data_IF_032784312935
#
_entry.id   IF_032784312935
#
_cell.length_a   1.000
_cell.length_b   1.000
_cell.length_c   1.000
_cell.angle_alpha   90.00
_cell.angle_beta   90.00
_cell.angle_gamma   90.00
#
_symmetry.space_group_name_H-M   'P 1'
#
loop_
_entity.id
_entity.type
_entity.pdbx_description
1 polymer ?
#
# COMPACT_ATOMS: atom_id res chain seq x y z
N UNK A 1 -10.44 6.33 -2.80
CA UNK A 1 -10.41 6.42 -1.48
C UNK A 1 -9.85 7.04 -0.84
N UNK A 2 -8.72 8.19 -1.03
CA UNK A 2 -8.21 9.40 -0.73
C UNK A 2 -9.28 10.37 -0.56
N UNK A 3 -10.54 10.51 -1.35
CA UNK A 3 -11.81 11.20 -1.04
C UNK A 3 -12.80 10.92 -0.06
N UNK A 4 -12.66 9.69 0.06
CA UNK A 4 -13.60 8.57 1.50
C UNK A 4 -13.02 9.38 2.15
N UNK A 5 -11.44 9.34 2.79
CA UNK A 5 -11.17 9.72 3.91
C UNK A 5 -11.26 10.70 4.20
N UNK A 6 -10.84 11.81 3.48
CA UNK A 6 -10.97 13.23 3.28
C UNK A 6 -12.76 13.46 3.99
N UNK A 7 -13.76 13.34 3.01
CA UNK A 7 -14.85 12.78 3.43
C UNK A 7 -15.32 12.50 4.64
N UNK A 8 -14.95 11.32 5.00
CA UNK A 8 -14.96 11.07 6.84
C UNK A 8 -14.62 11.90 8.04
N UNK A 9 -13.15 12.16 7.15
CA UNK A 9 -12.15 13.27 8.63
C UNK A 9 -13.36 14.41 8.69
N UNK A 10 -13.75 15.03 7.41
CA UNK A 10 -13.97 16.58 7.57
C UNK A 10 -15.73 16.25 7.73
N UNK A 11 -16.21 15.50 7.47
CA UNK A 11 -17.93 15.33 8.39
C UNK A 11 -18.17 14.46 9.21
N UNK A 12 -18.88 15.18 10.27
CA UNK A 12 -19.89 14.15 11.07
C UNK A 12 -20.33 13.11 10.58
N UNK A 13 -20.57 12.12 10.81
CA UNK A 13 -21.58 10.78 10.94
C UNK A 13 -22.85 11.13 11.67
N UNK A 14 -22.65 11.61 13.07
CA UNK A 14 -22.79 11.79 13.82
C UNK A 14 -24.36 13.16 13.69
N UNK A 15 -23.79 13.95 12.66
CA UNK A 15 -25.17 14.89 11.85
C UNK A 15 -26.09 14.73 11.28
N UNK A 16 -25.41 13.09 10.91
CA UNK A 16 -26.59 12.32 10.10
C UNK A 16 -27.49 11.48 11.20
N UNK A 17 -27.38 11.37 12.18
CA UNK A 17 -27.86 9.91 12.49
C UNK A 17 -28.47 10.93 14.16
N UNK A 18 -28.26 11.93 14.39
CA UNK A 18 -28.75 12.86 15.91
C UNK A 18 -29.58 14.18 14.88
N UNK A 19 -31.08 13.56 14.56
CA UNK A 19 -32.24 14.49 15.05
C UNK A 19 -32.27 15.44 14.12
N UNK A 20 -31.48 16.26 13.35
CA UNK A 20 -31.46 17.47 12.37
C UNK A 20 -32.62 17.22 11.47
N UNK A 21 -32.59 15.55 11.57
CA UNK A 21 -33.40 14.46 10.29
C UNK A 21 -35.03 14.55 10.40
N UNK A 22 -35.52 15.23 11.29
CA UNK A 22 -37.11 15.32 11.71
C UNK A 22 -37.38 16.30 11.59
N UNK A 23 -36.89 17.26 11.15
CA UNK A 23 -37.83 18.94 10.60
C UNK A 23 -37.83 18.80 9.28
N UNK A 24 -38.12 18.51 8.38
CA UNK A 24 -38.37 18.57 6.57
C UNK A 24 -37.10 19.45 5.91
N UNK A 25 -36.24 20.32 6.34
CA UNK A 25 -35.14 21.21 5.88
C UNK A 25 -33.70 20.09 6.17
N UNK A 26 -33.85 19.61 6.54
CA UNK A 26 -32.75 18.48 6.96
C UNK A 26 -31.48 18.15 5.79
N UNK A 27 -32.11 17.68 4.53
CA UNK A 27 -31.71 17.42 3.36
C UNK A 27 -30.84 19.16 2.86
N UNK A 28 -31.58 20.09 2.67
CA UNK A 28 -30.79 21.12 2.02
C UNK A 28 -29.74 21.69 3.19
N UNK A 29 -29.74 21.17 4.15
CA UNK A 29 -28.58 22.07 5.30
C UNK A 29 -27.65 20.74 5.70
N UNK A 30 -27.88 19.21 5.76
CA UNK A 30 -27.10 18.51 5.75
C UNK A 30 -25.54 18.50 4.73
N UNK A 31 -24.89 19.29 4.87
CA UNK A 31 -23.48 19.27 4.21
C UNK A 31 -22.81 17.95 3.59
N UNK A 32 -22.85 17.11 4.80
CA UNK A 32 -22.41 15.42 4.64
C UNK A 32 -23.40 14.82 3.31
N UNK A 33 -24.59 14.98 3.20
CA UNK A 33 -25.45 14.18 2.38
C UNK A 33 -25.46 14.77 1.03
N UNK A 34 -24.89 16.39 0.79
CA UNK A 34 -25.37 16.95 -0.23
C UNK A 34 -23.53 16.86 -0.94
N UNK A 35 -22.71 16.81 -0.44
CA UNK A 35 -21.12 16.65 -0.77
C UNK A 35 -21.12 15.09 -1.28
N UNK A 36 -21.99 13.92 -0.67
CA UNK A 36 -21.82 13.03 -1.07
C UNK A 36 -22.47 12.94 -2.71
N UNK A 37 -23.70 13.56 -2.48
CA UNK A 37 -24.39 13.10 -3.52
C UNK A 37 -23.96 13.71 -5.25
N UNK A 38 -23.36 15.14 -4.51
CA UNK A 38 -22.39 15.83 -5.79
C UNK A 38 -21.03 15.23 -6.26
N UNK A 39 -20.77 14.42 -5.43
CA UNK A 39 -19.62 13.90 -5.68
C UNK A 39 -19.49 12.39 -6.23
N UNK A 40 -21.11 11.66 -6.04
CA UNK A 40 -21.29 10.86 -7.18
C UNK A 40 -22.47 10.97 -7.99
N UNK A 41 -22.48 12.22 -8.38
CA UNK A 41 -23.49 12.54 -9.95
C UNK A 41 -22.11 12.95 -10.58
N UNK A 42 -21.10 13.83 -9.97
CA UNK A 42 -19.46 13.96 -10.95
C UNK A 42 -19.05 12.53 -11.56
N UNK A 43 -18.99 11.98 -10.62
CA UNK A 43 -18.59 10.69 -10.26
C UNK A 43 -18.85 9.67 -11.81
N UNK A 44 -20.29 9.91 -11.63
CA UNK A 44 -21.66 9.15 -12.88
C UNK A 44 -21.19 10.07 -14.29
N UNK A 45 -21.56 11.42 -14.14
CA UNK A 45 -20.89 12.07 -15.03
C UNK A 45 -19.44 11.90 -16.11
N UNK A 46 -18.95 11.86 -15.18
CA UNK A 46 -17.28 11.16 -15.83
C UNK A 46 -16.94 9.91 -16.22
N UNK A 47 -17.65 9.08 -15.71
CA UNK A 47 -17.85 7.92 -16.25
C UNK A 47 -18.71 7.77 -17.60
N UNK A 48 -19.80 8.32 -17.50
CA UNK A 48 -20.44 8.53 -18.77
C UNK A 48 -19.84 9.12 -19.81
N UNK A 49 -19.09 10.76 -19.88
CA UNK A 49 -18.35 10.57 -20.40
C UNK A 49 -16.89 10.10 -21.06
N UNK A 50 -16.65 8.95 -20.18
CA UNK A 50 -15.28 8.17 -20.76
C UNK A 50 -16.17 6.73 -21.05
N UNK A 51 -17.26 7.09 -21.10
CA UNK A 51 -18.17 5.82 -21.65
C UNK A 51 -18.04 5.05 -23.04
N UNK A 52 -17.33 6.06 -23.78
CA UNK A 52 -16.67 5.69 -25.34
C UNK A 52 -15.70 5.05 -25.39
N UNK A 53 -14.59 4.77 -24.64
CA UNK A 53 -13.60 4.59 -24.11
C UNK A 53 -14.02 3.03 -23.46
N UNK A 54 -14.42 3.11 -21.86
CA UNK A 54 -14.90 1.85 -21.43
C UNK A 54 -15.54 0.90 -21.74
N UNK A 55 -16.62 1.25 -22.66
CA UNK A 55 -17.61 0.23 -22.78
C UNK A 55 -16.83 -1.05 -24.22
N UNK A 56 -15.83 -0.51 -25.38
CA UNK A 56 -15.27 -1.14 -25.83
C UNK A 56 -14.00 -1.90 -24.88
N UNK A 57 -13.08 -1.77 -24.30
CA UNK A 57 -12.36 -2.11 -23.41
C UNK A 57 -13.04 -3.15 -22.33
N UNK A 58 -14.21 -2.92 -21.83
CA UNK A 58 -15.29 -3.72 -21.08
C UNK A 58 -15.50 -5.04 -21.69
N UNK A 59 -15.77 -4.63 -23.81
CA UNK A 59 -16.05 -5.63 -24.55
C UNK A 59 -15.06 -6.80 -24.58
N UNK A 60 -13.80 -6.09 -25.22
CA UNK A 60 -12.95 -6.65 -25.37
C UNK A 60 -11.96 -7.58 -24.31
N UNK A 61 -12.57 -7.33 -22.75
CA UNK A 61 -12.06 -7.68 -21.48
C UNK A 61 -12.87 -9.18 -21.25
N UNK A 62 -14.26 -8.64 -21.08
CA UNK A 62 -14.91 -10.34 -21.18
C UNK A 62 -14.61 -11.56 -22.71
N UNK A 63 -14.00 -10.98 -23.71
CA UNK A 63 -13.43 -12.13 -24.45
C UNK A 63 -11.65 -12.58 -24.13
N UNK A 64 -11.40 -11.98 -23.02
CA UNK A 64 -10.30 -12.40 -22.18
C UNK A 64 -10.03 -13.38 -21.24
N UNK A 65 -9.17 -14.18 -20.77
CA UNK A 65 -9.28 -14.85 -19.97
C UNK A 65 -9.16 -14.29 -18.28
N UNK A 66 -8.82 -13.00 -18.55
CA UNK A 66 -8.73 -12.32 -17.19
C UNK A 66 -10.26 -11.87 -16.37
N UNK A 67 -11.57 -12.10 -17.21
CA UNK A 67 -12.39 -12.31 -16.77
C UNK A 67 -13.24 -13.57 -16.47
N UNK A 68 -12.51 -14.62 -16.54
CA UNK A 68 -13.00 -15.85 -16.30
C UNK A 68 -13.47 -16.23 -14.24
N UNK A 69 -13.00 -15.66 -14.01
CA UNK A 69 -13.28 -15.70 -12.40
C UNK A 69 -14.60 -15.41 -12.10
N UNK A 70 -15.32 -16.55 -11.77
CA UNK A 70 -16.60 -16.52 -11.02
C UNK A 70 -16.23 -15.74 -9.38
N UNK A 71 -17.42 -15.03 -8.86
CA UNK A 71 -17.24 -14.69 -7.42
C UNK A 71 -17.41 -16.13 -6.52
N UNK A 72 -16.29 -15.30 -5.98
CA UNK A 72 -15.95 -16.36 -4.37
C UNK A 72 -16.96 -16.70 -3.75
N UNK A 73 -17.53 -18.15 -3.44
CA UNK A 73 -18.38 -18.81 -2.43
C UNK A 73 -18.03 -18.48 -1.10
N UNK A 74 -16.79 -18.71 -0.92
CA UNK A 74 -16.56 -18.84 0.43
C UNK A 74 -15.37 -17.51 0.79
N UNK A 75 -15.11 -16.98 2.15
CA UNK A 75 -14.26 -16.00 2.27
C UNK A 75 -13.15 -17.05 2.50
N UNK A 76 -11.70 -16.82 2.14
CA UNK A 76 -10.56 -17.44 2.34
C UNK A 76 -9.75 -16.54 2.48
N UNK A 77 -8.82 -16.62 3.54
CA UNK A 77 -7.17 -15.60 3.92
C UNK A 77 -6.33 -16.18 3.03
N UNK A 78 -5.83 -15.33 2.28
CA UNK A 78 -4.38 -15.47 1.34
C UNK A 78 -3.21 -15.49 2.47
N UNK A 79 -3.15 -15.27 3.73
CA UNK A 79 -2.25 -15.30 4.14
C UNK A 79 -2.43 -14.27 5.92
N UNK A 80 -1.28 -14.89 6.82
CA UNK A 80 -1.49 -14.77 8.26
C UNK A 80 -1.27 -13.30 8.62
N UNK A 81 -1.53 -12.73 9.85
CA UNK A 81 -1.30 -11.96 10.35
C UNK A 81 0.42 -11.38 10.40
N UNK A 82 0.57 -11.96 10.78
CA UNK A 82 2.46 -12.32 11.06
C UNK A 82 2.59 -12.37 9.92
N UNK A 83 2.55 -12.92 8.64
CA UNK A 83 3.07 -12.47 7.06
C UNK A 83 3.05 -11.27 6.60
N UNK A 84 1.65 -11.18 7.05
CA UNK A 84 1.66 -9.87 6.28
C UNK A 84 2.66 -8.18 7.20
N UNK A 85 2.53 -8.58 8.29
CA UNK A 85 3.68 -7.73 8.83
C UNK A 85 5.18 -8.19 8.38
N UNK A 86 5.59 -9.68 8.30
CA UNK A 86 6.64 -9.65 7.78
C UNK A 86 7.10 -8.22 6.37
N UNK A 87 6.04 -8.65 5.58
CA UNK A 87 6.40 -7.76 4.60
C UNK A 87 7.06 -6.38 4.54
N UNK A 88 7.05 -5.98 6.26
CA UNK A 88 7.43 -4.78 6.24
C UNK A 88 8.64 -4.34 6.66
N UNK A 89 9.34 -5.36 6.87
CA UNK A 89 11.13 -5.76 7.17
C UNK A 89 12.23 -5.32 6.11
N UNK A 90 13.49 -4.95 6.54
CA UNK A 90 13.77 -4.34 5.00
C UNK A 90 14.52 -5.05 4.33
N UNK A 91 15.00 -5.14 3.55
CA UNK A 91 15.40 -5.88 2.52
C UNK A 91 15.27 -7.74 2.31
N UNK A 92 13.86 -7.27 2.28
CA UNK A 92 13.01 -8.59 1.54
C UNK A 92 13.37 -8.72 0.10
N UNK A 93 13.05 -9.46 -0.68
CA UNK A 93 12.37 -10.33 -1.75
C UNK A 93 11.05 -9.59 -2.17
N UNK A 94 11.27 -8.63 -2.80
CA UNK A 94 9.87 -8.30 -4.06
C UNK A 94 8.89 -9.06 -4.88
N UNK A 95 7.91 -8.97 -4.36
CA UNK A 95 6.90 -9.91 -5.37
C UNK A 95 7.14 -8.84 -6.92
N UNK A 96 7.68 -9.75 -8.02
CA UNK A 96 7.72 -8.61 -9.42
C UNK A 96 6.65 -9.20 -9.87
N UNK A 97 6.43 -10.42 -10.22
CA UNK A 97 5.03 -11.39 -10.78
C UNK A 97 5.05 -12.69 -10.49
N UNK A 98 3.87 -12.67 -9.68
CA UNK A 98 2.88 -14.17 -9.80
C UNK A 98 1.45 -13.77 -9.83
N UNK A 99 1.33 -15.20 -10.30
CA UNK A 99 -0.21 -15.51 -10.57
C UNK A 99 -0.88 -16.16 -9.02
N UNK A 100 0.00 -16.62 -8.20
CA UNK A 100 0.02 -17.93 -7.07
C UNK A 100 -0.51 -16.60 -5.67
N UNK A 101 -1.53 -17.82 -4.83
CA UNK A 101 -1.94 -17.09 -3.80
C UNK A 101 -0.79 -17.09 -2.68
N UNK A 102 0.24 -17.17 -3.25
CA UNK A 102 1.80 -17.59 -2.03
C UNK A 102 2.27 -16.59 -2.02
N UNK A 103 1.85 -14.99 -2.45
CA UNK A 103 3.02 -14.26 -2.30
C UNK A 103 2.21 -13.03 -1.69
N UNK A 104 2.96 -12.27 -1.36
CA UNK A 104 2.84 -11.07 -0.33
C UNK A 104 2.79 -9.68 -0.60
N UNK A 105 1.85 -8.71 -0.54
CA UNK A 105 2.36 -7.49 -1.16
C UNK A 105 3.34 -6.64 -0.67
N UNK A 106 3.75 -5.70 -1.90
CA UNK A 106 4.92 -5.24 -1.37
C UNK A 106 4.76 -4.09 -0.90
N UNK A 107 4.77 -3.71 0.49
CA UNK A 107 4.07 -2.46 1.60
C UNK A 107 5.39 -1.87 2.16
N UNK A 108 6.71 -2.06 1.89
CA UNK A 108 7.80 -1.57 2.89
C UNK A 108 7.84 -0.72 2.16
N UNK A 109 8.45 0.61 3.20
CA UNK A 109 8.21 2.07 2.92
C UNK A 109 9.44 2.71 3.90
N UNK A 110 10.50 1.64 4.21
CA UNK A 110 11.39 1.82 5.02
C UNK A 110 10.94 1.84 6.58
N UNK A 111 11.91 1.81 7.62
CA UNK A 111 12.03 1.51 8.94
C UNK A 111 11.49 2.54 9.73
N UNK A 112 12.08 4.21 9.31
CA UNK A 112 11.58 5.03 10.10
C UNK A 112 10.16 5.77 10.08
N UNK A 113 9.38 5.21 8.85
CA UNK A 113 8.08 5.48 8.49
C UNK A 113 7.59 4.07 9.82
N UNK A 114 7.76 3.05 9.80
CA UNK A 114 7.26 1.92 10.85
C UNK A 114 7.28 2.60 12.49
N UNK A 115 8.75 3.15 13.03
CA UNK A 115 8.68 4.01 14.01
C UNK A 115 7.38 5.23 14.13
N UNK A 116 7.74 5.67 13.81
CA UNK A 116 6.32 7.11 13.13
C UNK A 116 5.30 6.98 13.57
N UNK A 117 4.71 5.77 12.64
CA UNK A 117 3.24 5.32 12.06
C UNK A 117 2.77 5.08 13.88
N UNK A 118 3.12 4.60 14.18
CA UNK A 118 2.69 3.70 15.73
C UNK A 118 2.19 5.55 16.62
N UNK A 119 3.35 5.96 16.98
CA UNK A 119 3.90 7.28 17.27
C UNK A 119 2.17 8.54 16.96
N UNK A 120 1.89 8.10 15.57
CA UNK A 120 0.51 8.56 14.96
C UNK A 120 -0.36 8.92 15.75
N UNK A 121 -1.06 7.57 16.39
CA UNK A 121 -1.93 7.53 17.21
C UNK A 121 -1.63 8.54 18.56
N UNK A 122 -0.47 8.27 19.16
CA UNK A 122 -0.03 9.39 20.69
C UNK A 122 -0.13 10.59 20.52
N UNK A 123 -0.18 11.17 18.76
CA UNK A 123 -0.17 12.30 18.75
C UNK A 123 -1.37 12.97 19.07
N UNK A 124 -1.05 13.93 19.85
CA UNK A 124 -2.51 15.04 20.65
C UNK A 124 -3.37 16.05 19.74
N UNK A 125 -1.99 16.69 18.88
CA UNK A 125 -2.78 18.03 17.78
C UNK A 125 -3.47 17.24 16.66
N UNK A 126 -3.24 15.65 16.90
CA UNK A 126 -4.21 15.10 15.74
C UNK A 126 -5.27 14.64 16.09
N UNK A 127 -6.48 14.97 15.25
CA UNK A 127 -8.25 15.00 15.83
C UNK A 127 -8.47 13.45 16.02
N UNK A 128 -8.99 12.95 17.30
CA UNK A 128 -9.58 11.73 17.14
C UNK A 128 -9.95 11.05 15.78
N UNK A 129 -11.17 11.97 15.10
CA UNK A 129 -11.52 11.51 13.69
C UNK A 129 -10.78 11.11 12.76
N UNK A 130 -9.65 11.72 12.58
CA UNK A 130 -8.49 11.59 12.02
C UNK A 130 -7.54 10.17 12.06
N UNK A 131 -7.24 9.73 13.50
CA UNK A 131 -6.79 9.16 13.82
C UNK A 131 -7.71 7.54 13.55
N UNK A 132 -9.02 7.92 13.40
CA UNK A 132 -10.16 6.66 13.43
C UNK A 132 -10.52 6.32 11.57
N UNK A 133 -10.11 7.34 10.96
CA UNK A 133 -10.40 7.35 9.60
C UNK A 133 -9.54 7.01 9.13
N UNK A 134 -8.17 6.59 9.39
CA UNK A 134 -6.69 6.48 9.35
C UNK A 134 -6.76 4.87 9.33
N UNK A 135 -7.15 4.44 10.77
CA UNK A 135 -7.61 2.74 11.41
C UNK A 135 -8.60 2.58 10.12
N UNK A 136 -9.53 2.60 10.26
CA UNK A 136 -10.50 2.24 9.15
C UNK A 136 -9.89 2.03 7.48
N UNK A 137 -9.23 3.00 7.34
CA UNK A 137 -8.59 3.20 5.78
C UNK A 137 -7.83 1.90 5.96
N UNK A 138 -6.87 1.83 6.38
CA UNK A 138 -5.76 0.58 6.74
C UNK A 138 -6.36 -0.73 6.84
N UNK A 139 -7.65 -0.55 7.79
CA UNK A 139 -7.98 -1.71 8.06
C UNK A 139 -8.71 -2.68 6.65
N UNK A 140 -9.32 -1.58 5.86
CA UNK A 140 -9.92 -1.60 4.28
C UNK A 140 -9.00 -2.25 3.57
N UNK A 141 -8.17 -1.64 3.32
CA UNK A 141 -6.45 -2.06 2.60
C UNK A 141 -6.11 -3.37 2.99
N UNK A 142 -5.64 -3.42 4.26
CA UNK A 142 -5.57 -4.98 4.95
C UNK A 142 -6.55 -5.83 3.94
N UNK A 143 -8.05 -6.03 4.58
CA UNK A 143 -8.69 -6.74 4.41
C UNK A 143 -8.86 -6.67 2.39
N UNK A 144 -8.47 -6.06 1.65
CA UNK A 144 -8.41 -5.75 0.03
C UNK A 144 -7.14 -6.95 -0.54
N UNK A 145 -6.33 -6.73 0.72
CA UNK A 145 -4.93 -8.06 0.58
C UNK A 145 -5.57 -9.31 0.88
N UNK A 146 -5.38 -9.23 1.71
CA UNK A 146 -6.38 -10.89 2.57
C UNK A 146 -7.28 -11.29 2.47
N UNK A 147 -8.30 -10.99 2.01
CA UNK A 147 -9.23 -11.68 1.46
C UNK A 147 -9.76 -11.98 0.44
N UNK A 148 -9.96 -12.88 -0.10
CA UNK A 148 -10.10 -13.41 -1.74
C UNK A 148 -11.35 -12.15 -2.28
N UNK A 149 -12.58 -12.43 -1.57
CA UNK A 149 -14.13 -11.69 -1.87
C UNK A 149 -13.66 -10.09 -1.69
N UNK A 150 -13.03 -9.04 -0.93
CA UNK A 150 -12.53 -8.28 -1.09
C UNK A 150 -11.61 -7.78 -2.18
N UNK A 151 -10.28 -8.84 -2.18
CA UNK A 151 -9.72 -8.76 -3.47
C UNK A 151 -10.58 -8.55 -4.81
N UNK A 152 -11.77 -9.73 -5.05
CA UNK A 152 -11.82 -10.11 -6.34
C UNK A 152 -12.86 -8.44 -6.19
N UNK A 153 -13.22 -7.97 -5.50
CA UNK A 153 -14.43 -6.17 -5.58
C UNK A 153 -13.42 -5.56 -5.85
N UNK A 154 -12.33 -5.74 -4.97
CA UNK A 154 -10.93 -4.60 -5.48
C UNK A 154 -10.43 -4.61 -6.74
N UNK A 155 -10.33 -5.63 -7.89
CA UNK A 155 -9.58 -5.98 -9.12
C UNK A 155 -10.82 -5.45 -9.87
N UNK A 156 -12.21 -5.17 -9.74
CA UNK A 156 -13.19 -4.82 -10.26
C UNK A 156 -13.91 -6.26 -11.22
N UNK A 157 -14.18 -7.26 -10.13
CA UNK A 157 -14.94 -7.90 -9.80
C UNK A 157 -14.21 -8.84 -10.88
N UNK A 158 -12.77 -9.54 -10.66
CA UNK A 158 -12.11 -10.38 -11.01
C UNK A 158 -10.87 -10.60 -10.37
N UNK A 159 -10.14 -11.53 -10.37
CA UNK A 159 -8.98 -12.06 -9.79
C UNK A 159 -7.60 -11.53 -10.46
N UNK A 160 -6.67 -11.04 -10.30
CA UNK A 160 -5.47 -10.55 -11.16
C UNK A 160 -4.96 -12.09 -11.35
N UNK A 161 -4.48 -11.96 -12.69
CA UNK A 161 -3.51 -12.97 -13.45
C UNK A 161 -2.19 -12.97 -13.30
N UNK A 162 -1.89 -11.98 -12.92
CA UNK A 162 -0.40 -11.39 -12.35
C UNK A 162 -0.31 -10.53 -11.95
N UNK A 163 0.25 -9.90 -10.77
CA UNK A 163 1.06 -8.93 -10.21
C UNK A 163 -0.36 -8.68 -9.17
N UNK A 164 -0.48 -9.55 -8.10
CA UNK A 164 -0.93 -9.22 -7.43
C UNK A 164 -0.73 -7.94 -6.31
N UNK A 165 -1.94 -7.52 -5.58
CA UNK A 165 -2.14 -6.30 -4.74
C UNK A 165 -1.23 -5.25 -5.45
N UNK A 166 -1.58 -4.57 -6.23
CA UNK A 166 -1.11 -3.58 -7.05
C UNK A 166 -1.39 -2.39 -6.53
N UNK A 167 -2.37 -2.41 -5.54
CA UNK A 167 -2.76 -1.69 -4.59
C UNK A 167 -2.27 -0.81 -2.96
N UNK A 168 -1.04 -1.85 -3.35
CA UNK A 168 0.09 -1.98 -2.21
C UNK A 168 0.70 -0.77 -1.91
N UNK A 169 0.87 0.29 -2.70
CA UNK A 169 1.97 1.16 -2.62
C UNK A 169 0.72 2.49 -2.26
N UNK A 170 -0.51 2.47 -2.25
CA UNK A 170 -1.40 3.22 -1.25
C UNK A 170 -1.86 2.68 0.38
N UNK A 171 -1.03 1.43 0.45
CA UNK A 171 -0.65 1.84 2.04
C UNK A 171 0.45 2.01 2.40
N UNK A 172 1.57 1.88 1.32
CA UNK A 172 2.93 2.48 2.11
C UNK A 172 2.87 4.06 1.92
N UNK A 173 2.11 4.72 0.93
CA UNK A 173 1.70 6.20 1.22
C UNK A 173 0.62 6.56 1.91
N UNK A 174 -0.05 5.90 2.65
CA UNK A 174 -0.42 6.24 3.77
C UNK A 174 0.16 6.08 5.37
N UNK A 175 0.70 4.87 5.66
CA UNK A 175 1.73 5.06 6.37
C UNK A 175 2.66 6.24 6.60
N UNK A 176 3.61 6.80 4.89
CA UNK A 176 3.84 8.11 5.02
C UNK A 176 3.70 9.16 5.36
N UNK A 177 2.38 9.56 5.16
CA UNK A 177 1.89 10.20 5.37
C UNK A 177 1.55 10.05 7.07
N UNK A 178 1.38 9.39 7.94
CA UNK A 178 1.41 9.02 9.17
C UNK A 178 2.73 9.50 9.80
N UNK A 179 3.49 8.95 9.49
CA UNK A 179 4.99 9.27 9.48
C UNK A 179 5.17 10.53 9.67
N UNK A 180 5.00 11.47 8.31
CA UNK A 180 5.64 12.66 7.82
C UNK A 180 4.14 13.45 9.18
N UNK A 181 3.36 12.97 9.39
CA UNK A 181 2.55 14.41 10.10
C UNK A 181 2.92 14.16 11.58
N UNK A 182 3.41 12.70 11.58
CA UNK A 182 3.96 12.62 13.12
C UNK A 182 5.26 13.43 13.09
N UNK A 183 6.25 13.20 12.02
CA UNK A 183 7.40 14.17 12.28
C UNK A 183 7.59 15.53 12.35
N UNK A 184 6.47 16.10 11.61
CA UNK A 184 6.19 17.14 11.75
C UNK A 184 5.59 17.64 13.44
N UNK A 185 5.55 16.82 14.02
CA UNK A 185 4.97 17.06 15.72
C UNK A 185 6.02 16.48 16.82
N UNK A 186 7.19 16.03 15.98
CA UNK A 186 8.16 15.49 17.43
C UNK A 186 8.53 16.34 18.54
N UNK A 187 8.18 17.47 18.30
CA UNK A 187 8.34 18.43 19.86
C UNK A 187 7.34 18.08 20.82
N UNK A 188 6.19 16.86 20.45
CA UNK A 188 5.13 16.50 21.43
C UNK A 188 5.51 14.96 22.04
N UNK A 189 6.76 14.66 21.09
CA UNK A 189 6.81 13.71 22.30
C UNK A 189 8.44 13.74 22.77
N UNK A 190 8.78 12.94 24.00
CA UNK A 190 9.96 12.73 24.67
C UNK A 190 11.24 11.69 24.26
N UNK A 191 12.26 11.86 24.15
CA UNK A 191 13.20 10.54 23.63
C UNK A 191 12.79 9.23 24.01
N UNK A 192 12.11 9.28 25.45
CA UNK A 192 11.87 8.04 26.13
C UNK A 192 10.49 7.28 25.14
N UNK A 193 9.95 7.92 24.40
CA UNK A 193 8.85 7.08 23.51
C UNK A 193 8.98 6.68 22.28
N UNK A 194 10.19 7.12 21.78
CA UNK A 194 11.30 6.62 20.46
C UNK A 194 11.60 5.22 21.09
N UNK A 195 12.94 5.31 22.10
CA UNK A 195 13.11 4.09 22.88
C UNK A 195 11.69 2.72 23.45
N UNK A 196 10.62 3.58 23.65
CA UNK A 196 9.17 3.34 24.22
C UNK A 196 8.90 2.21 22.41
N UNK A 197 8.67 3.04 21.33
CA UNK A 197 7.92 2.40 20.68
C UNK A 197 9.08 1.38 19.72
N UNK A 198 10.73 1.71 19.59
CA UNK A 198 11.55 0.87 19.34
C UNK A 198 11.58 -0.46 19.96
N UNK A 199 11.53 -0.27 21.13
CA UNK A 199 11.49 -1.81 22.05
C UNK A 199 10.51 -2.45 21.67
N UNK A 200 9.09 -1.55 21.71
CA UNK A 200 7.67 -2.82 21.54
C UNK A 200 8.35 -3.20 19.72
N UNK A 201 8.91 -2.16 18.49
CA UNK A 201 8.82 -2.83 17.22
C UNK A 201 9.73 -4.05 17.16
N UNK A 202 10.63 -4.16 17.99
CA UNK A 202 11.95 -5.21 18.02
C UNK A 202 11.55 -6.50 18.70
N UNK A 203 11.00 -6.04 19.81
CA UNK A 203 10.07 -7.45 20.01
C UNK A 203 9.10 -8.14 19.33
N UNK A 204 8.53 -6.60 18.64
CA UNK A 204 7.46 -7.35 17.63
C UNK A 204 8.08 -8.00 15.94
N UNK A 205 9.27 -7.58 16.01
CA UNK A 205 10.31 -8.04 14.60
C UNK A 205 10.58 -9.59 15.07
N UNK A 206 10.92 -9.82 16.32
CA UNK A 206 11.53 -11.15 16.49
C UNK A 206 9.98 -12.13 16.68
N UNK A 207 8.65 -11.51 17.18
CA UNK A 207 7.31 -11.83 17.12
C UNK A 207 6.96 -12.62 15.67
N UNK A 208 7.17 -11.48 15.09
CA UNK A 208 7.14 -11.86 13.30
C UNK A 208 7.79 -12.91 12.90
N UNK A 209 9.36 -13.02 13.28
CA UNK A 209 9.82 -14.08 12.57
C UNK A 209 9.54 -15.37 13.29
N UNK A 210 8.74 -16.07 14.48
CA UNK A 210 8.53 -17.00 15.01
C UNK A 210 7.36 -17.38 14.48
N UNK A 211 6.63 -16.26 13.96
CA UNK A 211 5.05 -16.54 13.27
C UNK A 211 5.19 -16.66 12.14
N UNK A 212 5.78 -16.22 10.90
CA UNK A 212 5.59 -16.17 9.44
C UNK A 212 5.40 -17.62 9.21
N UNK A 213 4.54 -17.77 7.87
CA UNK A 213 4.77 -19.03 7.33
C UNK A 213 5.72 -18.44 5.95
N UNK A 214 6.24 -17.60 6.24
CA UNK A 214 7.13 -16.95 5.10
C UNK A 214 8.47 -17.29 4.94
N UNK A 215 9.11 -17.35 3.97
CA UNK A 215 10.74 -17.26 4.09
C UNK A 215 11.56 -15.98 4.51
N UNK A 216 11.63 -15.50 5.11
CA UNK A 216 12.16 -14.39 5.93
C UNK A 216 13.48 -14.70 6.23
N UNK A 217 14.71 -14.06 5.55
CA UNK A 217 15.95 -14.09 5.90
C UNK A 217 16.19 -13.84 7.10
N UNK A 218 17.51 -14.54 8.16
CA UNK A 218 17.94 -13.95 9.39
C UNK A 218 18.86 -12.54 8.52
N UNK A 219 19.28 -12.45 7.66
CA UNK A 219 19.93 -11.05 7.31
C UNK A 219 18.68 -9.79 7.06
N UNK A 220 17.62 -10.11 6.85
CA UNK A 220 16.57 -9.16 6.76
C UNK A 220 16.22 -8.93 8.17
N UNK A 221 15.94 -10.08 8.77
CA UNK A 221 15.58 -9.17 10.50
C UNK A 221 16.52 -8.53 11.06
N UNK A 222 17.84 -9.02 11.01
CA UNK A 222 19.11 -8.74 11.71
C UNK A 222 19.41 -7.10 10.82
N UNK A 223 18.74 -7.04 9.44
CA UNK A 223 19.52 -5.55 9.19
C UNK A 223 17.85 -4.38 9.71
N UNK A 224 16.59 -4.76 9.40
CA UNK A 224 15.29 -4.23 10.35
C UNK A 224 16.02 -4.07 11.28
N UNK A 225 16.35 -4.64 12.72
CA UNK A 225 16.66 -4.39 14.01
C UNK A 225 17.55 -3.84 14.22
N UNK A 226 18.79 -4.06 13.52
CA UNK A 226 20.05 -2.50 13.31
C UNK A 226 19.39 -1.12 12.68
N UNK A 227 18.39 -0.96 12.12
CA UNK A 227 17.97 0.29 11.58
C UNK A 227 16.92 0.48 12.40
N UNK A 228 15.98 0.08 13.03
CA UNK A 228 15.08 0.14 14.56
C UNK A 228 16.14 0.83 15.37
N UNK A 229 17.27 0.32 15.82
CA UNK A 229 18.14 0.85 16.74
C UNK A 229 18.75 2.82 16.41
N UNK A 230 19.39 2.67 15.13
CA UNK A 230 19.88 3.66 14.85
C UNK A 230 18.80 4.61 15.12
N UNK A 231 17.94 4.31 13.88
CA UNK A 231 16.40 5.56 14.12
C UNK A 231 16.33 6.00 15.54
N UNK A 232 15.99 4.60 16.37
CA UNK A 232 15.64 5.56 18.07
C UNK A 232 16.93 6.16 18.86
N UNK A 233 17.77 5.82 17.88
CA UNK A 233 19.21 6.79 18.49
C UNK A 233 19.13 8.26 17.67
N UNK A 234 18.94 8.05 16.33
CA UNK A 234 19.04 9.29 15.88
C UNK A 234 17.53 10.48 16.54
N UNK A 235 16.49 9.96 16.49
CA UNK A 235 15.46 10.58 17.21
C UNK A 235 15.36 10.91 18.60
N UNK A 236 15.99 10.22 19.12
CA UNK A 236 16.51 10.34 20.70
C UNK A 236 17.63 11.75 20.86
N UNK A 237 18.92 11.45 20.07
CA UNK A 237 19.60 12.72 19.62
C UNK A 237 19.09 13.86 19.27
N UNK A 238 18.48 14.15 18.05
CA UNK A 238 17.04 14.76 17.93
C UNK A 238 16.80 16.00 18.61
N UNK A 239 16.05 15.08 19.57
CA UNK A 239 15.93 15.94 21.36
C UNK A 239 16.44 16.30 22.13
N UNK A 240 17.68 15.90 22.20
CA UNK A 240 18.47 16.28 22.82
C UNK A 240 19.26 17.86 22.48
N UNK A 241 19.19 18.91 23.19
CA UNK A 241 19.12 20.27 22.76
C UNK A 241 21.16 20.19 22.53
N UNK A 242 21.90 19.68 23.12
CA UNK A 242 22.98 19.85 22.83
C UNK A 242 23.55 19.57 21.75
N UNK A 243 23.02 18.69 21.02
CA UNK A 243 23.06 18.56 19.12
C UNK A 243 22.54 19.69 18.04
N UNK A 244 22.96 20.57 17.17
CA UNK A 244 22.94 21.23 15.99
C UNK A 244 21.87 20.28 15.62
N UNK A 245 20.39 20.92 15.48
CA UNK A 245 19.20 19.77 14.90
C UNK A 245 19.49 19.90 13.50
N UNK A 246 20.36 20.85 12.74
CA UNK A 246 20.83 20.76 11.20
C UNK A 246 21.64 19.43 11.30
N UNK A 247 22.76 19.21 11.63
CA UNK A 247 23.72 18.15 11.74
C UNK A 247 23.00 16.68 11.77
N UNK A 248 21.89 16.84 13.27
CA UNK A 248 21.14 15.93 13.61
C UNK A 248 19.95 14.85 12.29
N UNK A 249 19.41 16.53 11.50
CA UNK A 249 18.70 16.47 10.54
C UNK A 249 19.44 15.81 9.05
N UNK A 250 20.67 16.41 8.82
CA UNK A 250 21.53 15.62 7.79
C UNK A 250 22.07 13.79 8.09
N UNK A 251 21.96 13.43 9.41
CA UNK A 251 22.53 12.30 9.84
C UNK A 251 21.46 11.65 9.52
N UNK A 252 20.18 11.74 9.50
CA UNK A 252 18.77 11.54 9.41
C UNK A 252 18.31 10.85 8.06
N UNK A 253 18.69 11.85 6.86
CA UNK A 253 19.18 11.98 5.58
C UNK A 253 19.60 10.98 5.43
N UNK A 254 20.94 11.25 5.45
CA UNK A 254 22.18 9.87 5.41
C UNK A 254 21.47 8.36 5.31
N UNK A 255 21.18 8.31 6.64
CA UNK A 255 20.32 6.90 7.24
C UNK A 255 19.59 6.50 6.18
N UNK A 256 18.71 7.50 5.76
CA UNK A 256 16.99 7.35 5.24
C UNK A 256 17.94 6.75 3.83
N UNK A 257 18.77 7.59 2.83
CA UNK A 257 19.45 7.52 2.18
C UNK A 257 19.91 6.61 1.66
N UNK A 258 20.78 5.63 2.72
CA UNK A 258 21.52 4.42 2.75
C UNK A 258 20.17 3.42 2.94
N UNK A 259 19.56 3.41 3.39
CA UNK A 259 18.38 2.19 3.78
C UNK A 259 17.90 2.06 2.53
N UNK A 260 17.85 2.81 1.49
CA UNK A 260 17.32 2.96 0.00
C UNK A 260 18.09 2.59 -0.71
N UNK A 261 19.02 3.12 -0.92
CA UNK A 261 20.25 2.29 -1.81
C UNK A 261 20.30 0.58 -1.41
N UNK A 262 20.31 0.31 -0.20
CA UNK A 262 20.60 -0.93 0.54
C UNK A 262 19.53 -2.02 -0.31
N UNK A 263 18.17 -1.55 0.42
CA UNK A 263 16.60 -2.05 -0.28
C UNK A 263 16.72 -2.32 -1.59
N UNK A 264 16.87 -1.13 -2.45
CA UNK A 264 16.42 -1.03 -4.29
C UNK A 264 17.76 -1.80 -4.67
N UNK A 265 19.06 -1.94 -4.12
CA UNK A 265 19.75 -2.54 -4.98
C UNK A 265 19.77 -4.19 -5.26
N UNK A 266 19.03 -4.75 -3.92
CA UNK A 266 18.19 -6.24 -3.37
C UNK A 266 17.44 -6.16 -4.93
N UNK A 267 16.49 -5.25 -5.09
CA UNK A 267 15.64 -5.55 -5.93
C UNK A 267 16.03 -5.17 -7.35
N UNK A 268 16.82 -4.49 -7.65
CA UNK A 268 17.18 -4.17 -8.68
C UNK A 268 18.26 -5.62 -9.38
N UNK A 269 18.27 -6.29 -8.58
CA UNK A 269 19.43 -7.37 -8.65
C UNK A 269 18.65 -9.15 -9.08
N UNK A 270 16.82 -8.34 -9.11
CA UNK A 270 16.07 -9.43 -9.64
C UNK A 270 15.80 -9.12 -10.91
N UNK A 271 16.32 -8.25 -11.73
CA UNK A 271 16.13 -7.85 -12.76
C UNK A 271 16.89 -8.93 -13.97
N UNK A 272 16.16 -9.48 -15.32
CA UNK A 272 16.57 -10.04 -15.68
C UNK A 272 17.52 -9.37 -16.81
N UNK A 273 18.81 -9.91 -17.01
CA UNK A 273 19.84 -9.32 -17.72
C UNK A 273 19.42 -9.08 -19.75
N UNK A 274 19.65 -8.36 -20.23
CA UNK A 274 19.04 -8.36 -21.94
C UNK A 274 19.51 -9.78 -22.46
N UNK A 275 20.38 -10.19 -22.19
CA UNK A 275 20.80 -11.63 -22.90
C UNK A 275 19.48 -12.63 -23.29
N UNK A 276 19.02 -13.21 -21.69
CA UNK A 276 17.91 -14.08 -21.76
C UNK A 276 16.65 -13.44 -22.52
N UNK A 277 16.62 -12.13 -22.26
CA UNK A 277 15.70 -11.44 -23.10
C UNK A 277 15.33 -11.47 -24.59
N UNK A 278 16.83 -10.97 -25.18
CA UNK A 278 17.08 -11.42 -26.49
C UNK A 278 17.21 -12.86 -27.16
N UNK A 279 17.68 -13.49 -26.66
CA UNK A 279 18.15 -15.12 -26.93
C UNK A 279 17.17 -15.79 -27.72
N UNK A 280 16.36 -16.01 -27.54
CA UNK A 280 15.10 -16.39 -28.86
C UNK A 280 14.72 -15.46 -30.00
N UNK A 281 15.67 -13.72 -30.16
CA UNK A 281 14.81 -13.09 -30.76
C UNK A 281 14.82 -13.51 -32.45
N UNK A 282 16.27 -14.32 -32.46
CA UNK A 282 16.06 -14.72 -34.37
C UNK A 282 15.57 -16.20 -34.57
N UNK A 283 14.89 -16.63 -33.57
CA UNK A 283 13.97 -17.28 -33.65
C UNK A 283 12.31 -16.94 -33.78
N UNK A 284 12.20 -15.92 -33.34
CA UNK A 284 11.38 -15.27 -33.25
C UNK A 284 10.64 -14.92 -34.54
N UNK A 285 12.37 -14.31 -35.40
CA UNK A 285 12.07 -13.74 -36.33
C UNK A 285 11.51 -14.86 -37.81
N UNK A 286 12.33 -16.08 -37.68
CA UNK A 286 12.19 -17.27 -38.24
C UNK A 286 10.04 -17.11 -38.23
N UNK A 287 10.09 -17.46 -37.16
CA UNK A 287 8.53 -17.70 -36.91
C UNK A 287 7.56 -16.20 -37.34
N UNK A 288 7.91 -15.15 -37.19
CA UNK A 288 7.34 -14.03 -38.14
C UNK A 288 7.27 -13.70 -39.18
N UNK A 289 8.36 -14.31 -39.85
CA UNK A 289 8.30 -14.38 -41.25
C UNK A 289 7.72 -15.68 -41.72
N UNK A 290 7.46 -16.50 -40.92
CA UNK A 290 7.05 -17.84 -41.61
C UNK A 290 5.31 -16.81 -41.99
N UNK A 291 4.90 -16.95 -41.07
CA UNK A 291 3.52 -16.20 -40.58
C UNK A 291 3.16 -15.06 -41.58
N UNK A 292 4.00 -14.53 -41.61
CA UNK A 292 3.92 -13.14 -42.77
C UNK A 292 3.57 -13.11 -44.45
N UNK A 293 4.11 -14.63 -44.78
CA UNK A 293 4.12 -15.34 -45.95
C UNK A 293 2.73 -16.18 -45.70
N UNK A 294 2.07 -16.42 -45.05
CA UNK A 294 0.78 -16.93 -44.83
C UNK A 294 -0.54 -16.07 -45.48
N UNK A 295 -0.81 -15.96 -46.51
CA UNK A 295 -1.64 -14.82 -46.99
C UNK A 295 -3.52 -15.05 -46.59
N UNK A 296 -3.64 -14.71 -44.75
CA UNK A 296 -4.54 -14.94 -44.18
C UNK A 296 -4.76 -13.72 -43.62
N UNK A 297 -5.56 -12.74 -43.89
CA UNK A 297 -5.95 -11.34 -42.71
C UNK A 297 -6.00 -11.57 -41.72
N UNK A 298 -6.09 -12.63 -41.13
CA UNK A 298 -5.86 -12.96 -39.43
C UNK A 298 -4.83 -12.34 -38.68
N UNK A 299 -5.36 -11.21 -37.71
CA UNK A 299 -4.80 -10.97 -36.82
C UNK A 299 -4.27 -11.99 -35.57
N UNK A 300 -2.67 -12.65 -35.80
CA UNK A 300 -2.11 -13.22 -34.89
C UNK A 300 -1.25 -12.72 -33.59
N UNK A 301 -2.29 -13.25 -32.64
CA UNK A 301 -1.51 -12.46 -31.04
C UNK A 301 -0.33 -13.23 -30.66
N UNK A 302 0.39 -13.10 -30.99
CA UNK A 302 1.58 -14.18 -30.10
C UNK A 302 1.71 -13.93 -28.52
#
# INVERSE_FOLDING_TARGET
MYFFYYYFKSYSLTSFVTGEYIKGAAFRNNRFLRSGIIFTFGALASAGLMACVLLPVYSILQSCSATSGTFPNDPKSYFTFFDFFANHLANLTTTIRSSGDDVLPNVYCGVLPLILAPLFFFTKSISKKEKFATIALLTVLYFSFNINIFNYVWHGMHFPNDLPYRQSFIYSFVLLIMAYKTFMRLNEFKARHFGVVGAALVIFVVLVEEHTSKNVTAGSVIFSLVLIVLYVLVLAIFKDKRFQATSVAALLVICVCSEAIMCDTSTVHISVTKDPYVSDYDEFQVVKDTLDTIEDEKIYRM
#
